data_IF_971413007789
#
_entry.id   IF_971413007789
#
_cell.length_a   1.000
_cell.length_b   1.000
_cell.length_c   1.000
_cell.angle_alpha   90.00
_cell.angle_beta   90.00
_cell.angle_gamma   90.00
#
_symmetry.space_group_name_H-M   'P 1'
#
loop_
_entity.id
_entity.type
_entity.pdbx_description
1 polymer ?
#
# COMPACT_ATOMS: atom_id res chain seq x y z
N UNK A 1 -35.66 -14.73 33.70
CA UNK A 1 -35.33 -13.75 32.48
C UNK A 1 -33.99 -14.17 32.17
N UNK A 2 -33.79 -14.93 31.07
CA UNK A 2 -32.69 -15.51 30.79
C UNK A 2 -31.98 -14.75 29.74
N UNK A 3 -30.68 -14.63 30.20
CA UNK A 3 -30.02 -13.77 29.29
C UNK A 3 -29.64 -14.52 28.47
N UNK A 4 -30.49 -14.39 26.54
CA UNK A 4 -30.05 -14.60 25.72
C UNK A 4 -28.28 -13.77 25.72
N UNK A 5 -27.72 -15.36 25.65
CA UNK A 5 -25.58 -15.59 24.87
C UNK A 5 -25.55 -14.79 23.77
N UNK A 6 -24.27 -13.69 23.80
CA UNK A 6 -23.70 -13.04 23.14
C UNK A 6 -23.03 -14.15 21.79
N UNK A 7 -24.13 -13.91 20.91
CA UNK A 7 -23.66 -15.18 19.25
C UNK A 7 -22.29 -14.39 19.29
N UNK A 8 -21.80 -15.22 19.47
CA UNK A 8 -19.86 -14.71 19.01
C UNK A 8 -19.80 -14.53 17.52
N UNK A 9 -19.58 -13.45 17.56
CA UNK A 9 -19.26 -12.78 16.23
C UNK A 9 -17.91 -13.40 15.18
N UNK A 10 -18.51 -13.89 14.74
CA UNK A 10 -17.94 -14.58 13.39
C UNK A 10 -17.49 -13.72 12.37
N UNK A 11 -16.55 -14.02 11.50
CA UNK A 11 -16.36 -13.53 9.91
C UNK A 11 -17.50 -12.89 9.49
N UNK A 12 -18.37 -13.79 8.97
CA UNK A 12 -19.69 -13.55 8.42
C UNK A 12 -20.72 -12.02 9.56
N UNK A 13 -20.75 -11.88 11.03
CA UNK A 13 -21.15 -10.76 11.48
C UNK A 13 -20.52 -9.74 11.21
N UNK A 14 -19.37 -9.19 10.88
CA UNK A 14 -19.09 -8.24 10.66
C UNK A 14 -19.73 -7.40 9.30
N UNK A 15 -20.65 -6.74 9.23
CA UNK A 15 -21.40 -6.14 8.06
C UNK A 15 -20.56 -4.94 7.76
N UNK A 16 -20.90 -3.99 6.62
CA UNK A 16 -21.02 -2.78 6.50
C UNK A 16 -19.13 -2.62 7.08
N UNK A 17 -18.05 -3.26 6.77
CA UNK A 17 -16.88 -2.30 7.01
C UNK A 17 -15.66 -2.46 5.69
N UNK A 18 -14.98 -1.77 5.82
CA UNK A 18 -13.94 -1.85 4.72
C UNK A 18 -12.65 -2.08 5.58
N UNK A 19 -11.83 -3.21 4.99
CA UNK A 19 -10.94 -3.75 5.82
C UNK A 19 -9.79 -3.78 4.48
N UNK A 20 -8.78 -2.98 4.89
CA UNK A 20 -7.18 -3.32 4.69
C UNK A 20 -6.31 -4.20 5.03
N UNK A 21 -5.44 -4.99 4.48
CA UNK A 21 -4.56 -5.65 4.89
C UNK A 21 -3.18 -5.45 4.52
N UNK A 22 -2.42 -4.75 5.44
CA UNK A 22 -1.11 -4.44 5.49
C UNK A 22 -0.16 -5.88 5.56
N UNK A 23 0.49 -6.35 5.03
CA UNK A 23 1.45 -7.28 5.03
C UNK A 23 2.77 -7.04 5.97
N UNK A 24 3.19 -7.65 6.94
CA UNK A 24 4.36 -7.20 8.17
C UNK A 24 3.43 -6.87 9.42
N UNK A 25 3.80 -6.56 10.41
CA UNK A 25 4.24 -5.40 11.92
C UNK A 25 5.02 -4.57 11.80
N UNK A 26 4.60 -3.94 12.70
CA UNK A 26 5.47 -2.48 13.12
C UNK A 26 6.21 -1.68 11.81
N UNK A 27 4.96 -1.39 10.87
CA UNK A 27 4.82 -0.34 9.95
C UNK A 27 5.56 1.04 10.53
N UNK A 28 6.68 1.79 9.64
CA UNK A 28 7.51 3.04 9.90
C UNK A 28 5.60 3.95 9.97
N UNK A 29 5.77 4.76 10.69
CA UNK A 29 5.03 6.15 11.41
C UNK A 29 4.74 7.21 10.51
N UNK A 30 6.10 6.71 8.64
CA UNK A 30 6.32 7.62 7.54
C UNK A 30 5.22 7.43 6.68
N UNK A 31 4.25 6.04 6.99
CA UNK A 31 3.74 5.82 5.85
C UNK A 31 2.25 5.59 6.56
N UNK A 32 0.64 6.18 6.22
CA UNK A 32 -0.52 5.89 6.56
C UNK A 32 -1.23 5.47 5.33
N UNK A 33 -2.40 4.70 5.72
CA UNK A 33 -3.69 5.08 4.58
C UNK A 33 -4.73 5.93 4.97
N UNK A 34 -5.13 6.59 4.47
CA UNK A 34 -5.90 8.08 4.24
C UNK A 34 -7.43 7.89 3.45
N UNK A 35 -7.83 8.52 3.87
CA UNK A 35 -8.96 8.38 3.39
C UNK A 35 -9.41 10.03 2.67
N UNK A 36 -9.96 9.61 1.57
CA UNK A 36 -9.88 10.96 0.77
C UNK A 36 -11.20 11.11 -0.04
N UNK A 37 -12.25 12.08 0.38
CA UNK A 37 -13.39 12.39 -0.80
C UNK A 37 -13.47 12.09 -2.11
N UNK A 38 -14.41 12.37 -3.10
CA UNK A 38 -14.33 12.50 -4.57
C UNK A 38 -13.56 13.38 -5.28
N UNK A 39 -13.54 15.05 -4.27
CA UNK A 39 -12.29 15.91 -5.02
C UNK A 39 -10.84 15.40 -4.95
N UNK A 40 -10.40 14.56 -3.76
CA UNK A 40 -8.85 14.11 -3.64
C UNK A 40 -8.34 15.17 -3.38
N UNK A 41 -8.53 16.52 -2.99
CA UNK A 41 -8.12 17.05 -2.45
C UNK A 41 -7.16 16.71 -1.26
N UNK A 42 -8.35 17.26 0.40
CA UNK A 42 -6.93 16.51 1.29
C UNK A 42 -8.10 15.61 2.56
N UNK A 43 -7.40 14.90 3.58
CA UNK A 43 -7.94 13.46 3.87
C UNK A 43 -9.16 13.98 4.93
N UNK A 44 -9.73 12.87 4.86
CA UNK A 44 -10.84 13.39 5.69
C UNK A 44 -10.25 12.50 7.19
N UNK A 45 -9.71 13.23 7.79
CA UNK A 45 -9.05 12.92 9.28
C UNK A 45 -9.82 12.00 9.87
N UNK A 46 -11.05 12.50 10.61
CA UNK A 46 -11.67 12.10 11.79
C UNK A 46 -12.08 10.35 11.02
N UNK A 47 -12.50 10.16 10.08
CA UNK A 47 -12.57 8.92 9.57
C UNK A 47 -11.22 8.23 9.29
N UNK A 48 -10.37 8.77 8.92
CA UNK A 48 -9.37 7.86 8.62
C UNK A 48 -8.70 7.46 9.81
N UNK A 49 -8.95 8.50 10.98
CA UNK A 49 -8.27 7.89 12.52
C UNK A 49 -9.62 6.94 13.12
N UNK A 50 -10.74 6.97 12.88
CA UNK A 50 -11.93 6.09 13.00
C UNK A 50 -11.37 4.52 12.54
N UNK A 51 -10.15 4.13 12.13
CA UNK A 51 -9.31 2.63 11.99
C UNK A 51 -9.52 2.30 13.33
N UNK A 52 -10.16 1.01 13.20
CA UNK A 52 -9.64 0.00 14.51
C UNK A 52 -7.98 -0.68 13.57
N UNK A 53 -7.27 -0.84 14.47
CA UNK A 53 -5.93 -1.37 13.99
C UNK A 53 -6.10 -3.06 14.70
N UNK A 54 -5.93 -4.08 14.00
CA UNK A 54 -5.65 -5.56 14.48
C UNK A 54 -4.84 -5.96 13.66
N UNK A 55 -3.91 -6.87 14.98
CA UNK A 55 -2.84 -7.44 14.71
C UNK A 55 -3.28 -8.96 14.18
N UNK A 56 -3.07 -9.60 13.04
CA UNK A 56 -3.69 -11.16 12.45
C UNK A 56 -2.25 -11.46 12.55
N UNK A 57 -1.92 -12.90 13.81
CA UNK A 57 -1.21 -13.76 13.74
C UNK A 57 -1.56 -14.44 12.62
N UNK A 58 -0.61 -14.90 11.83
CA UNK A 58 -1.36 -15.90 11.16
C UNK A 58 0.05 -16.64 11.08
N UNK A 59 -0.05 -18.03 11.35
CA UNK A 59 1.32 -19.01 10.94
C UNK A 59 2.82 -18.81 10.11
N UNK A 60 1.95 -17.94 8.74
CA UNK A 60 3.05 -17.64 7.97
C UNK A 60 3.67 -16.55 7.57
N UNK A 61 3.06 -15.72 7.97
CA UNK A 61 2.61 -13.98 7.80
C UNK A 61 2.25 -13.39 8.69
N UNK A 62 2.38 -12.81 9.62
CA UNK A 62 1.78 -11.48 10.37
C UNK A 62 1.57 -10.21 9.67
N UNK A 63 -0.03 -10.03 9.82
CA UNK A 63 -0.08 -8.49 9.02
C UNK A 63 -1.18 -7.97 10.37
N UNK A 64 -1.31 -6.46 9.64
CA UNK A 64 -1.20 -5.30 10.64
C UNK A 64 -3.35 -5.75 9.85
N UNK A 65 -4.39 -4.97 10.36
CA UNK A 65 -5.59 -5.09 9.67
C UNK A 65 -6.27 -3.77 9.89
N UNK A 66 -6.33 -2.75 9.05
CA UNK A 66 -7.53 -1.63 9.07
C UNK A 66 -8.77 -1.25 8.74
N UNK A 67 -9.39 -1.47 9.89
CA UNK A 67 -10.73 -1.61 10.08
C UNK A 67 -11.82 -0.31 10.06
N UNK A 68 -12.12 -0.52 9.42
CA UNK A 68 -13.16 1.21 9.60
C UNK A 68 -14.92 0.60 8.99
N UNK A 69 -15.86 1.06 10.23
CA UNK A 69 -17.19 1.42 10.00
C UNK A 69 -17.60 1.79 8.20
N UNK A 70 -18.17 1.20 7.51
CA UNK A 70 -18.05 1.68 6.28
C UNK A 70 -20.13 1.21 5.53
N UNK A 71 -20.40 2.75 5.27
CA UNK A 71 -21.83 2.64 4.63
C UNK A 71 -21.14 2.83 2.66
N UNK A 72 -22.15 1.88 2.27
CA UNK A 72 -21.89 1.93 0.60
C UNK A 72 -22.52 3.14 0.27
N UNK A 73 -22.86 4.06 1.12
CA UNK A 73 -23.40 5.31 0.41
C UNK A 73 -22.17 6.26 0.34
N UNK A 74 -21.02 6.29 0.73
CA UNK A 74 -20.15 6.67 1.00
C UNK A 74 -18.92 6.39 -0.03
N UNK A 75 -19.28 7.65 -1.14
CA UNK A 75 -18.03 7.46 -1.99
C UNK A 75 -16.85 8.28 -1.68
N UNK A 76 -15.86 7.15 -1.47
CA UNK A 76 -14.74 7.85 -0.99
C UNK A 76 -13.01 6.91 -1.76
N UNK A 77 -12.32 7.84 -1.46
CA UNK A 77 -10.86 6.95 -2.40
C UNK A 77 -9.92 6.43 -1.21
N UNK A 78 -9.34 5.46 -1.07
CA UNK A 78 -8.18 5.29 -0.44
C UNK A 78 -6.76 5.62 -0.57
N UNK A 79 -5.98 6.15 -0.48
CA UNK A 79 -4.83 6.67 -0.53
C UNK A 79 -4.00 6.08 0.51
N UNK A 80 -2.33 6.21 0.51
CA UNK A 80 -1.20 5.58 0.66
C UNK A 80 -0.85 7.07 1.35
N UNK A 81 -0.57 8.31 2.17
CA UNK A 81 0.24 9.24 2.66
C UNK A 81 1.80 8.65 2.62
N UNK A 82 3.09 8.96 2.43
CA UNK A 82 4.18 9.14 2.45
C UNK A 82 5.23 10.71 2.66
N UNK A 83 5.14 10.00 4.12
CA UNK A 83 6.09 11.47 4.85
C UNK A 83 7.40 11.71 3.40
N UNK A 84 7.29 13.10 2.96
CA UNK A 84 8.74 14.05 3.00
C UNK A 84 9.22 13.82 3.45
N UNK A 85 11.23 14.64 3.38
CA UNK A 85 12.20 14.83 3.89
C UNK A 85 11.89 16.05 3.76
N UNK A 86 11.25 16.87 2.68
CA UNK A 86 11.10 18.05 2.63
C UNK A 86 9.90 18.21 1.71
N UNK A 87 8.64 19.33 2.24
CA UNK A 87 7.74 19.69 0.98
C UNK A 87 6.95 19.05 1.85
N UNK A 88 5.28 18.83 0.55
CA UNK A 88 4.43 18.09 1.04
C UNK A 88 4.73 16.60 1.44
N UNK A 89 3.22 15.72 2.10
CA UNK A 89 3.38 14.51 2.00
C UNK A 89 3.10 14.08 0.27
N UNK A 90 3.79 12.70 -0.18
CA UNK A 90 3.50 11.90 -1.03
C UNK A 90 1.58 11.39 -1.18
N UNK A 91 0.84 11.37 -1.78
CA UNK A 91 -0.13 11.13 -1.84
C UNK A 91 -0.28 9.83 -3.47
N UNK A 92 -0.78 8.76 -2.91
CA UNK A 92 -0.52 7.74 -3.64
C UNK A 92 -2.21 7.12 -3.52
N UNK A 93 -2.68 6.94 -4.90
CA UNK A 93 -4.20 6.75 -5.02
C UNK A 93 -3.87 5.34 -5.21
N UNK A 94 -4.69 4.43 -4.40
CA UNK A 94 -4.66 3.03 -3.64
C UNK A 94 -6.22 2.26 -4.36
N UNK A 95 -7.40 3.01 -4.18
CA UNK A 95 -8.39 2.74 -4.63
C UNK A 95 -9.13 3.92 -5.08
N UNK A 96 -9.88 4.22 -5.79
CA UNK A 96 -10.86 5.13 -6.48
C UNK A 96 -12.36 4.56 -6.15
N UNK A 97 -12.81 3.78 -5.84
CA UNK A 97 -14.19 3.48 -5.37
C UNK A 97 -13.91 2.50 -4.21
N UNK A 98 -13.78 3.01 -2.43
CA UNK A 98 -14.24 2.52 -1.59
C UNK A 98 -15.27 1.50 -1.49
N UNK A 99 -14.89 0.06 -1.02
CA UNK A 99 -16.65 -0.45 -1.17
C UNK A 99 -16.59 -1.45 0.24
N UNK A 100 -17.63 -1.72 0.61
CA UNK A 100 -17.41 -2.65 1.89
C UNK A 100 -17.07 -3.97 1.25
N UNK A 101 -16.17 -4.58 2.21
CA UNK A 101 -15.35 -5.47 2.05
C UNK A 101 -15.98 -6.76 3.46
N UNK A 102 -16.58 -7.74 2.92
CA UNK A 102 -16.71 -8.76 4.15
C UNK A 102 -15.27 -9.26 4.13
N UNK A 103 -15.15 -9.40 5.88
CA UNK A 103 -13.55 -10.90 6.09
C UNK A 103 -13.57 -11.62 5.30
N UNK A 104 -12.49 -11.80 4.66
CA UNK A 104 -12.01 -13.30 4.76
C UNK A 104 -11.22 -13.55 5.44
N UNK A 105 -10.97 -15.23 5.51
CA UNK A 105 -10.38 -16.02 5.90
C UNK A 105 -8.62 -15.84 5.96
N UNK A 106 -8.15 -16.00 5.09
CA UNK A 106 -7.01 -15.83 4.21
C UNK A 106 -6.22 -14.66 4.16
N UNK A 107 -7.19 -14.03 2.59
CA UNK A 107 -6.59 -12.96 2.75
C UNK A 107 -7.90 -11.60 1.92
N UNK A 108 -7.80 -10.58 3.05
CA UNK A 108 -8.57 -9.57 2.55
C UNK A 108 -8.42 -9.34 0.91
N UNK A 109 -9.82 -8.82 0.59
CA UNK A 109 -9.63 -8.15 -0.59
C UNK A 109 -8.85 -7.29 -1.24
N UNK A 110 -8.79 -6.01 -0.46
CA UNK A 110 -7.77 -4.94 -0.60
C UNK A 110 -6.34 -5.64 0.95
N UNK A 111 -5.23 -5.68 -0.01
CA UNK A 111 -3.38 -5.67 0.18
C UNK A 111 -2.92 -5.09 0.32
N UNK A 112 -2.04 -4.87 1.01
CA UNK A 112 -0.78 -4.11 0.78
C UNK A 112 -0.06 -4.62 1.34
N UNK A 113 1.33 -4.81 0.06
CA UNK A 113 2.19 -6.35 0.25
C UNK A 113 3.78 -5.56 -0.09
N UNK A 114 4.52 -5.48 0.43
CA UNK A 114 5.97 -4.63 0.75
C UNK A 114 6.37 -5.91 -0.16
N UNK A 115 6.83 -5.35 -1.50
CA UNK A 115 7.78 -5.81 -2.82
C UNK A 115 9.17 -5.09 -2.53
N UNK A 116 10.06 -6.10 -2.81
CA UNK A 116 11.45 -6.17 -3.10
C UNK A 116 11.91 -6.23 -4.31
N UNK A 117 12.76 -5.29 -5.15
CA UNK A 117 13.04 -5.42 -6.44
C UNK A 117 14.30 -6.31 -6.31
N UNK A 118 14.16 -7.12 -7.26
CA UNK A 118 15.08 -7.89 -7.44
C UNK A 118 15.70 -8.02 -8.68
N UNK A 119 16.79 -8.43 -9.37
CA UNK A 119 17.91 -8.03 -10.98
C UNK A 119 18.53 -9.37 -10.96
N UNK A 120 18.60 -10.12 -12.14
CA UNK A 120 19.00 -11.01 -12.29
C UNK A 120 20.37 -11.07 -12.32
N UNK A 121 21.44 -11.40 -11.63
CA UNK A 121 22.99 -11.77 -12.36
C UNK A 121 23.11 -12.78 -13.10
N UNK A 122 23.66 -12.38 -14.34
CA UNK A 122 23.80 -13.55 -15.13
C UNK A 122 25.01 -14.25 -14.52
N UNK A 123 25.01 -15.50 -14.64
CA UNK A 123 26.43 -16.05 -14.07
C UNK A 123 27.49 -16.21 -15.30
N UNK A 124 28.86 -16.24 -15.01
CA UNK A 124 29.52 -16.35 -16.43
C UNK A 124 29.60 -17.96 -16.87
N UNK A 125 29.20 -19.06 -16.46
CA UNK A 125 29.20 -20.18 -17.09
C UNK A 125 27.98 -20.95 -18.30
N UNK A 126 27.26 -19.90 -18.58
CA UNK A 126 25.90 -20.24 -19.73
C UNK A 126 25.37 -19.22 -20.15
N UNK A 127 25.14 -18.64 -21.54
CA UNK A 127 24.52 -17.97 -22.33
C UNK A 127 23.30 -17.87 -22.03
N UNK A 128 22.55 -18.90 -21.37
CA UNK A 128 21.04 -19.72 -20.43
C UNK A 128 21.23 -19.22 -19.38
N UNK A 129 21.84 -18.93 -18.79
CA UNK A 129 22.23 -18.58 -17.27
C UNK A 129 20.74 -17.44 -17.14
N UNK A 130 19.95 -18.13 -16.09
CA UNK A 130 18.59 -16.90 -16.23
C UNK A 130 18.91 -16.15 -14.79
N UNK A 131 19.82 -16.09 -14.06
CA UNK A 131 20.69 -15.37 -12.91
C UNK A 131 20.38 -15.52 -11.76
N UNK A 132 21.18 -15.21 -10.70
CA UNK A 132 20.58 -15.66 -9.62
C UNK A 132 20.21 -14.11 -9.07
N UNK A 133 18.89 -14.17 -8.62
CA UNK A 133 17.97 -13.00 -7.65
C UNK A 133 19.07 -12.17 -7.02
N UNK A 134 19.58 -10.80 -6.80
CA UNK A 134 20.48 -10.05 -6.17
C UNK A 134 19.54 -8.80 -5.90
N UNK A 135 19.83 -8.48 -4.72
CA UNK A 135 19.13 -7.03 -4.48
C UNK A 135 19.49 -6.02 -5.81
N UNK A 136 18.57 -5.18 -5.74
CA UNK A 136 19.12 -4.07 -6.87
C UNK A 136 20.65 -3.46 -6.18
N UNK A 137 21.27 -2.76 -7.01
CA UNK A 137 22.52 -2.00 -6.72
C UNK A 137 21.73 -0.53 -6.99
N UNK A 138 22.83 0.28 -5.98
CA UNK A 138 22.52 1.95 -6.22
C UNK A 138 22.07 2.53 -7.66
N UNK A 139 21.15 3.27 -7.55
CA UNK A 139 20.29 3.85 -8.69
C UNK A 139 19.21 4.44 -8.62
N UNK A 140 18.18 3.72 -9.34
CA UNK A 140 16.54 4.02 -9.83
C UNK A 140 16.02 2.73 -10.36
N UNK A 141 14.72 2.94 -9.57
CA UNK A 141 13.90 1.45 -9.99
C UNK A 141 12.73 2.49 -10.55
N UNK A 142 12.10 2.42 -11.82
CA UNK A 142 10.99 2.99 -12.44
C UNK A 142 10.10 2.12 -12.33
N UNK A 143 8.58 2.76 -11.74
CA UNK A 143 7.34 1.75 -11.96
C UNK A 143 6.29 1.89 -12.91
N UNK A 144 5.98 1.57 -14.05
CA UNK A 144 5.18 1.79 -15.26
C UNK A 144 3.68 1.19 -14.91
N UNK A 145 2.71 1.84 -14.70
CA UNK A 145 1.65 1.81 -14.43
C UNK A 145 0.79 1.89 -15.52
N UNK A 146 0.02 1.27 -16.23
CA UNK A 146 -1.06 1.43 -17.78
C UNK A 146 -0.01 2.33 -18.56
N UNK A 147 1.33 1.76 -18.75
CA UNK A 147 1.83 2.08 -20.15
C UNK A 147 2.41 3.70 -19.88
N UNK A 148 2.46 4.32 -18.32
CA UNK A 148 2.77 5.53 -18.20
C UNK A 148 3.67 5.36 -16.96
N UNK A 149 4.71 6.03 -16.65
CA UNK A 149 5.32 6.11 -15.33
C UNK A 149 4.81 6.73 -14.29
N UNK A 150 4.64 5.97 -13.11
CA UNK A 150 3.65 5.76 -12.24
C UNK A 150 4.80 6.60 -11.25
N UNK A 151 5.46 5.93 -10.75
CA UNK A 151 6.74 6.06 -9.58
C UNK A 151 8.52 5.92 -10.49
N UNK A 152 9.26 6.51 -9.26
CA UNK A 152 10.45 6.74 -9.38
C UNK A 152 11.48 6.54 -7.93
N UNK A 153 11.67 5.37 -7.60
CA UNK A 153 12.31 5.53 -6.49
C UNK A 153 13.83 5.52 -6.54
N UNK A 154 14.82 6.18 -5.75
CA UNK A 154 16.12 6.12 -5.48
C UNK A 154 16.25 4.59 -4.53
N UNK A 155 17.25 3.96 -5.68
CA UNK A 155 17.83 2.90 -4.41
C UNK A 155 18.70 3.40 -3.87
N UNK A 156 18.83 3.13 -2.38
CA UNK A 156 20.37 4.05 -2.13
C UNK A 156 20.67 2.74 -0.86
N UNK A 157 22.15 2.08 -1.19
CA UNK A 157 22.85 1.55 -0.52
C UNK A 157 24.04 2.31 0.58
N UNK A 158 23.86 2.03 1.97
CA UNK A 158 24.99 2.00 3.17
C UNK A 158 25.03 1.15 4.01
N UNK A 159 26.29 0.42 3.45
CA UNK A 159 26.83 -0.64 3.77
C UNK A 159 26.12 -2.06 3.92
N UNK A 160 25.56 -2.32 4.70
CA UNK A 160 23.93 -3.68 4.34
C UNK A 160 23.14 -3.32 4.43
N UNK A 161 22.55 -1.63 4.45
CA UNK A 161 21.44 -1.15 4.48
C UNK A 161 20.82 -0.81 3.36
N UNK A 162 19.93 -0.88 2.23
CA UNK A 162 19.88 -1.08 1.41
C UNK A 162 17.89 0.21 1.81
N UNK A 163 17.80 1.23 1.20
CA UNK A 163 16.98 1.81 1.29
C UNK A 163 16.20 2.44 0.19
N UNK A 164 14.85 2.38 0.42
CA UNK A 164 14.29 3.06 -1.43
C UNK A 164 13.97 4.35 -0.82
N UNK A 165 13.70 5.23 -1.70
CA UNK A 165 13.45 6.73 -1.47
C UNK A 165 12.61 6.91 -2.59
N UNK A 166 11.34 7.39 -2.28
CA UNK A 166 10.44 7.41 -3.53
C UNK A 166 10.69 9.28 -3.66
N UNK A 167 10.58 9.66 -5.35
CA UNK A 167 10.55 10.33 -5.90
C UNK A 167 9.60 11.38 -6.18
N UNK A 168 9.05 12.01 -5.97
CA UNK A 168 7.85 13.30 -5.78
C UNK A 168 7.75 13.69 -7.46
N UNK A 169 7.44 12.68 -8.37
CA UNK A 169 7.02 12.80 -9.86
C UNK A 169 6.03 13.97 -9.92
N UNK A 170 5.28 14.19 -9.21
CA UNK A 170 4.08 15.35 -9.63
C UNK A 170 4.92 16.57 -9.31
N UNK A 171 5.76 16.85 -8.05
CA UNK A 171 6.07 17.78 -8.39
C UNK A 171 6.96 18.69 -9.80
N UNK A 172 7.94 17.93 -9.95
CA UNK A 172 8.72 17.71 -11.40
C UNK A 172 7.60 17.75 -13.01
N UNK A 173 6.32 17.11 -12.72
CA UNK A 173 5.95 17.30 -13.94
C UNK A 173 5.38 18.86 -14.15
N UNK A 174 5.36 18.85 -16.00
CA UNK A 174 5.16 19.96 -15.80
C UNK A 174 3.55 20.09 -16.35
N UNK A 175 2.60 18.91 -16.50
CA UNK A 175 1.45 18.69 -16.52
C UNK A 175 1.16 17.67 -15.86
N UNK A 176 0.37 17.49 -14.88
CA UNK A 176 -0.51 16.49 -13.95
C UNK A 176 -1.13 15.06 -14.59
N UNK A 177 -1.09 15.27 -15.94
CA UNK A 177 -1.03 13.95 -16.83
C UNK A 177 -0.17 12.42 -16.45
N UNK A 178 -0.24 11.67 -16.88
CA UNK A 178 0.27 10.40 -17.51
C UNK A 178 1.84 10.69 -18.85
N UNK A 179 2.14 11.52 -18.62
CA UNK A 179 3.48 11.31 -19.45
C UNK A 179 3.80 10.22 -20.85
N UNK A 180 3.86 9.48 -21.64
CA UNK A 180 3.95 8.93 -22.98
C UNK A 180 5.50 8.89 -22.83
N UNK A 181 6.50 9.89 -22.84
CA UNK A 181 8.06 10.07 -23.50
C UNK A 181 8.52 9.48 -22.59
N UNK A 182 8.90 8.18 -22.39
CA UNK A 182 10.05 7.42 -22.17
C UNK A 182 9.88 6.39 -23.42
N UNK A 183 10.37 7.41 -24.39
CA UNK A 183 10.87 6.67 -25.99
C UNK A 183 12.09 6.95 -26.42
#
# INVERSE_FOLDING_TARGET
MTRLGKLTGGPGCERDKLIVQVIGTGHSKNQRLVIVDQSGLEPLQTLTDEAVCETERLTSVHSELFVWDWSAQLKHQLWLEIATTHGPPIRLPLLEDVRVTPRQLEAQWNQVVPVLPFVALPGTRSRYDLGTPVLCRSGYVYVFYRDCLWRELEVHQDGELTTYRDIDLQAYRLNHEFSSDYR
#
